data_IF_571739947700
#
_entry.id   IF_571739947700
#
_cell.length_a   1.000
_cell.length_b   1.000
_cell.length_c   1.000
_cell.angle_alpha   90.00
_cell.angle_beta   90.00
_cell.angle_gamma   90.00
#
_symmetry.space_group_name_H-M   'P 1'
#
loop_
_entity.id
_entity.type
_entity.pdbx_description
1 polymer ?
#
# COMPACT_ATOMS: atom_id res chain seq x y z
N UNK A 1 -7.98 -45.34 -28.79
CA UNK A 1 -8.61 -44.49 -27.65
C UNK A 1 -7.21 -44.41 -27.16
N UNK A 2 -6.04 -43.42 -27.17
CA UNK A 2 -5.40 -43.00 -26.79
C UNK A 2 -5.36 -42.44 -25.39
N UNK A 3 -4.97 -42.72 -24.04
CA UNK A 3 -4.86 -42.40 -23.00
C UNK A 3 -4.01 -41.44 -22.89
N UNK A 4 -4.44 -40.41 -23.20
CA UNK A 4 -2.97 -39.36 -22.38
C UNK A 4 -3.35 -39.25 -21.09
N UNK A 5 -2.00 -39.38 -20.83
CA UNK A 5 -1.32 -39.59 -19.46
C UNK A 5 -1.22 -38.94 -18.82
N UNK A 6 -1.90 -37.57 -17.95
CA UNK A 6 -1.88 -35.87 -17.26
C UNK A 6 -0.67 -36.30 -16.32
N UNK A 7 0.80 -35.87 -17.54
CA UNK A 7 1.54 -34.89 -16.85
C UNK A 7 1.30 -33.98 -15.54
N UNK A 8 0.82 -34.37 -14.72
CA UNK A 8 1.02 -33.43 -13.18
C UNK A 8 2.96 -33.49 -13.09
N UNK A 9 3.23 -32.50 -13.81
CA UNK A 9 4.73 -31.98 -13.24
C UNK A 9 4.40 -31.41 -11.78
N UNK A 10 5.49 -31.51 -10.61
CA UNK A 10 5.52 -30.90 -9.63
C UNK A 10 6.29 -29.69 -10.17
N UNK A 11 5.60 -28.63 -10.56
CA UNK A 11 6.28 -27.47 -10.91
C UNK A 11 5.82 -26.35 -9.52
N UNK A 12 6.68 -25.47 -9.27
CA UNK A 12 5.82 -24.47 -8.04
C UNK A 12 6.19 -24.96 -6.75
N UNK A 13 6.28 -26.35 -6.10
CA UNK A 13 6.55 -26.39 -4.78
C UNK A 13 7.46 -26.27 -4.33
N UNK A 14 8.33 -26.41 -4.92
CA UNK A 14 10.30 -25.31 -4.09
C UNK A 14 10.26 -23.94 -4.62
N UNK A 15 9.34 -23.11 -4.88
CA UNK A 15 9.21 -21.71 -4.92
C UNK A 15 8.59 -21.26 -3.89
N UNK A 16 7.80 -22.04 -3.28
CA UNK A 16 6.69 -21.74 -2.10
C UNK A 16 7.41 -22.08 -0.84
N UNK A 17 8.35 -23.01 -1.20
CA UNK A 17 9.12 -23.35 0.12
C UNK A 17 10.38 -22.47 -0.08
N UNK A 18 10.94 -21.22 -0.51
CA UNK A 18 11.30 -20.27 -0.07
C UNK A 18 10.83 -19.33 0.43
N UNK A 19 11.39 -18.41 0.88
CA UNK A 19 11.11 -17.37 1.91
C UNK A 19 10.27 -16.03 1.16
N UNK A 20 8.80 -16.07 0.71
CA UNK A 20 7.90 -15.65 0.31
C UNK A 20 8.72 -13.72 0.82
N UNK A 21 8.44 -12.69 -0.08
CA UNK A 21 8.14 -11.74 0.41
C UNK A 21 6.68 -10.65 0.13
N UNK A 22 5.93 -10.37 1.20
CA UNK A 22 4.71 -9.56 1.17
C UNK A 22 4.69 -7.89 1.08
N UNK A 23 4.49 -7.78 0.29
CA UNK A 23 4.35 -6.17 0.15
C UNK A 23 3.17 -5.00 0.73
N UNK A 24 1.85 -6.07 1.32
CA UNK A 24 0.85 -4.93 1.82
C UNK A 24 0.62 -6.26 2.72
N UNK A 25 0.20 -5.36 3.65
CA UNK A 25 -0.56 -6.15 5.10
C UNK A 25 -0.38 -4.67 6.03
N UNK A 26 -1.32 -4.66 7.07
CA UNK A 26 -2.00 -3.68 7.81
C UNK A 26 -1.66 -4.05 9.41
N UNK A 27 -1.36 -3.05 10.49
CA UNK A 27 -1.57 -2.97 11.48
C UNK A 27 -3.60 -2.67 11.58
N UNK A 28 -3.99 -3.64 12.47
CA UNK A 28 -5.74 -3.29 12.75
C UNK A 28 -5.68 -2.70 14.25
N UNK A 29 -5.58 -1.83 15.30
CA UNK A 29 -5.82 -1.80 16.32
C UNK A 29 -7.54 -1.16 16.46
N UNK A 30 -8.10 -1.99 17.66
CA UNK A 30 -9.38 -1.45 17.89
C UNK A 30 -9.17 -0.03 18.03
N UNK A 31 -10.27 0.36 18.14
CA UNK A 31 -10.36 2.00 18.37
C UNK A 31 -10.24 2.38 19.79
N UNK A 32 -10.61 1.78 20.61
CA UNK A 32 -10.54 1.99 22.48
C UNK A 32 -9.21 1.36 22.51
N UNK A 33 -8.36 1.00 22.07
CA UNK A 33 -6.91 0.95 22.18
C UNK A 33 -6.46 2.35 21.66
N UNK A 34 -6.51 2.80 20.68
CA UNK A 34 -5.94 3.84 20.30
C UNK A 34 -5.21 5.01 20.75
N UNK A 35 -5.86 5.34 22.41
CA UNK A 35 -4.94 6.13 22.87
C UNK A 35 -4.04 5.73 23.54
N UNK A 36 -3.62 4.22 23.81
CA UNK A 36 -2.48 3.69 24.51
C UNK A 36 -1.55 3.30 23.17
N UNK A 37 -2.15 3.64 22.34
CA UNK A 37 -1.02 2.72 20.67
C UNK A 37 -0.93 4.08 20.69
N UNK A 38 -1.32 4.97 20.03
CA UNK A 38 -1.06 6.46 19.54
C UNK A 38 -0.86 7.99 19.92
N UNK A 39 -1.46 7.80 21.08
CA UNK A 39 -1.46 8.85 22.52
C UNK A 39 -2.47 9.95 21.91
N UNK A 40 -2.01 11.18 22.72
CA UNK A 40 -2.82 12.02 23.07
C UNK A 40 -4.06 12.58 21.08
N UNK A 41 -2.79 12.25 20.08
CA UNK A 41 -4.23 12.76 19.07
C UNK A 41 -5.32 11.58 18.85
N UNK A 42 -4.98 10.24 19.10
CA UNK A 42 -5.81 9.38 18.72
C UNK A 42 -7.19 9.62 20.51
N UNK A 43 -6.87 10.32 21.05
CA UNK A 43 -7.93 10.53 22.16
C UNK A 43 -8.81 11.61 21.72
N UNK A 44 -8.38 12.73 20.90
CA UNK A 44 -8.63 13.79 20.47
C UNK A 44 -9.88 13.02 18.75
N UNK A 45 -9.12 12.23 18.29
CA UNK A 45 -9.76 11.72 17.01
C UNK A 45 -10.70 10.46 18.28
N UNK A 46 -10.78 10.12 18.76
CA UNK A 46 -12.07 8.85 19.72
C UNK A 46 -12.80 9.87 20.10
N UNK A 47 -12.83 10.40 20.50
CA UNK A 47 -13.67 11.76 20.70
C UNK A 47 -14.95 12.34 19.65
N UNK A 48 -13.95 12.42 18.78
CA UNK A 48 -14.25 12.93 17.59
C UNK A 48 -15.62 11.84 16.55
N UNK A 49 -14.79 10.59 16.62
CA UNK A 49 -15.51 9.63 15.96
C UNK A 49 -17.02 8.46 16.95
N UNK A 50 -16.56 9.55 18.66
CA UNK A 50 -17.67 8.64 19.16
C UNK A 50 -19.28 8.57 18.21
N UNK A 51 -19.44 9.77 17.48
CA UNK A 51 -20.95 9.89 16.84
C UNK A 51 -21.21 9.69 15.95
N UNK A 52 -20.04 8.76 15.29
CA UNK A 52 -19.86 8.23 13.58
C UNK A 52 -20.42 6.73 13.33
N UNK A 53 -21.01 6.37 12.65
CA UNK A 53 -21.65 4.91 12.52
C UNK A 53 -20.91 4.73 11.43
N UNK A 54 -19.47 5.38 10.61
CA UNK A 54 -18.61 4.85 9.75
C UNK A 54 -17.72 3.88 10.57
N UNK A 55 -17.40 3.41 11.37
CA UNK A 55 -16.41 2.96 12.23
C UNK A 55 -16.90 1.60 12.85
N UNK A 56 -18.46 1.44 12.90
CA UNK A 56 -19.52 0.42 13.37
C UNK A 56 -20.18 -0.17 12.53
N UNK A 57 -20.00 -0.03 10.81
CA UNK A 57 -20.92 -1.01 10.39
C UNK A 57 -19.96 -1.39 9.35
N UNK A 58 -18.63 -2.11 9.56
CA UNK A 58 -17.22 -2.67 7.99
C UNK A 58 -17.03 -4.05 8.53
N UNK A 59 -18.55 -4.92 8.67
CA UNK A 59 -18.22 -6.12 9.11
C UNK A 59 -17.35 -6.74 9.80
N UNK A 60 -16.57 -7.83 9.23
CA UNK A 60 -15.11 -8.15 9.91
C UNK A 60 -14.27 -7.23 9.92
N UNK A 61 -14.22 -6.18 9.41
CA UNK A 61 -13.28 -5.15 9.62
C UNK A 61 -13.09 -3.72 10.62
N UNK A 62 -14.49 -3.70 10.57
CA UNK A 62 -14.95 -2.64 11.51
C UNK A 62 -13.78 -2.58 12.88
N UNK A 63 -13.25 -1.53 13.07
CA UNK A 63 -12.37 -0.78 14.37
C UNK A 63 -13.27 -1.19 15.26
N UNK A 64 -14.37 -0.70 15.21
CA UNK A 64 -14.84 -0.57 16.83
C UNK A 64 -15.37 -2.19 17.58
N UNK A 65 -14.35 -2.43 18.45
CA UNK A 65 -14.25 -4.05 18.48
C UNK A 65 -13.74 -4.28 20.75
N UNK A 66 -14.37 -3.36 20.66
CA UNK A 66 -14.74 -3.49 22.43
C UNK A 66 -14.33 -5.00 22.75
N UNK A 67 -14.84 -5.53 22.77
CA UNK A 67 -14.67 -6.98 22.81
C UNK A 67 -12.75 -7.55 22.72
N UNK A 68 -12.31 -7.17 22.36
CA UNK A 68 -10.65 -7.17 21.93
C UNK A 68 -9.38 -6.36 23.03
N UNK A 69 -8.83 -6.98 22.96
CA UNK A 69 -7.79 -6.54 23.72
C UNK A 69 -5.78 -7.42 24.06
N UNK A 70 -6.85 -8.23 24.01
CA UNK A 70 -5.36 -9.37 24.50
C UNK A 70 -4.40 -9.64 23.57
N UNK A 71 -4.93 -10.24 22.55
CA UNK A 71 -4.37 -10.57 21.48
C UNK A 71 -3.20 -11.39 21.48
N UNK A 72 -3.74 -12.49 22.04
CA UNK A 72 -3.22 -13.47 22.90
C UNK A 72 -3.95 -15.36 22.18
N UNK A 73 -4.54 -14.99 21.16
CA UNK A 73 -5.40 -16.09 20.36
C UNK A 73 -4.12 -17.04 20.01
N UNK A 74 -4.31 -18.19 19.54
CA UNK A 74 -3.48 -19.61 18.95
C UNK A 74 -3.09 -18.71 17.64
N UNK A 75 -1.45 -18.93 17.11
CA UNK A 75 -1.26 -18.51 16.17
C UNK A 75 -0.88 -19.95 15.26
N UNK A 76 -1.89 -20.41 14.12
CA UNK A 76 -1.72 -21.29 13.08
C UNK A 76 -2.10 -21.06 12.20
N UNK A 77 -2.39 -22.28 10.98
CA UNK A 77 -2.71 -22.17 9.67
C UNK A 77 -4.11 -21.63 9.59
N UNK A 78 -5.31 -21.88 10.70
CA UNK A 78 -6.41 -21.85 10.65
C UNK A 78 -6.60 -19.63 10.83
N UNK A 79 -6.13 -20.09 12.31
CA UNK A 79 -6.18 -18.88 12.31
C UNK A 79 -5.56 -17.34 11.36
N UNK A 80 -4.47 -17.38 11.56
CA UNK A 80 -3.86 -16.77 10.50
C UNK A 80 -5.05 -16.35 9.31
N UNK A 81 -5.17 -17.27 8.59
CA UNK A 81 -5.79 -17.16 7.00
C UNK A 81 -6.95 -17.17 7.17
N UNK A 82 -7.68 -17.42 8.24
CA UNK A 82 -9.37 -17.65 8.19
C UNK A 82 -10.07 -16.32 8.98
N UNK A 83 -9.52 -16.23 10.05
CA UNK A 83 -9.59 -14.56 11.21
C UNK A 83 -9.33 -13.08 10.15
N UNK A 84 -9.72 -12.43 10.27
CA UNK A 84 -9.77 -11.52 9.36
C UNK A 84 -9.98 -10.31 10.77
N UNK A 85 -9.47 -8.85 9.76
CA UNK A 85 -9.93 -7.70 10.78
C UNK A 85 -9.56 -7.73 12.12
N UNK A 86 -9.18 -6.62 13.15
CA UNK A 86 -8.59 -6.47 14.33
C UNK A 86 -8.84 -7.94 15.18
N UNK A 87 -9.46 -8.93 15.01
CA UNK A 87 -9.63 -9.96 15.45
C UNK A 87 -8.22 -10.95 15.31
N UNK A 88 -7.64 -11.03 13.94
CA UNK A 88 -6.46 -11.73 13.51
C UNK A 88 -5.61 -11.40 14.54
N UNK A 89 -4.46 -12.72 14.67
CA UNK A 89 -3.12 -12.58 15.07
C UNK A 89 -2.81 -11.44 14.91
N UNK A 90 -1.98 -10.84 15.94
CA UNK A 90 -0.93 -9.78 15.61
C UNK A 90 -1.47 -8.63 15.03
N UNK A 91 -2.87 -8.77 14.80
CA UNK A 91 -3.76 -7.11 14.36
C UNK A 91 -3.27 -5.84 15.19
N UNK A 92 -3.06 -6.02 16.62
CA UNK A 92 -2.75 -5.12 17.97
C UNK A 92 -1.54 -4.98 18.24
N UNK A 93 -1.04 -6.64 18.85
CA UNK A 93 0.58 -7.12 19.13
C UNK A 93 1.09 -7.17 18.34
N UNK A 94 1.85 -6.11 17.44
CA UNK A 94 2.97 -6.26 16.28
C UNK A 94 4.08 -7.29 17.07
N UNK A 95 4.59 -7.06 17.92
CA UNK A 95 5.79 -7.95 18.52
C UNK A 95 5.41 -9.13 18.22
N UNK A 96 4.25 -10.24 18.01
CA UNK A 96 3.29 -11.31 17.80
C UNK A 96 3.67 -11.85 16.38
N UNK A 97 3.93 -10.74 15.19
CA UNK A 97 4.21 -10.67 14.02
C UNK A 97 5.19 -11.91 13.10
N UNK A 98 6.05 -11.77 13.76
CA UNK A 98 7.35 -12.74 13.42
C UNK A 98 6.67 -14.45 13.06
N UNK A 99 5.96 -14.47 14.26
CA UNK A 99 5.36 -16.09 14.27
C UNK A 99 4.17 -15.89 13.18
N UNK A 100 3.58 -14.91 13.27
CA UNK A 100 2.37 -15.12 12.40
C UNK A 100 3.07 -15.26 10.92
N UNK A 101 3.93 -14.16 10.37
CA UNK A 101 4.87 -14.53 9.18
C UNK A 101 5.58 -15.73 9.19
N UNK A 102 5.81 -16.84 10.03
CA UNK A 102 6.02 -17.97 10.23
C UNK A 102 5.57 -19.04 9.56
N UNK A 103 3.93 -18.72 10.31
CA UNK A 103 2.79 -19.31 10.02
C UNK A 103 2.25 -19.20 8.13
N UNK A 104 2.80 -17.82 7.66
CA UNK A 104 2.17 -17.95 6.27
C UNK A 104 3.11 -18.24 5.39
N UNK A 105 4.74 -18.31 5.96
CA UNK A 105 6.03 -18.54 5.15
C UNK A 105 6.23 -17.65 4.59
N UNK A 106 6.41 -16.23 5.21
CA UNK A 106 6.61 -14.78 4.88
C UNK A 106 8.18 -14.67 5.36
N UNK A 107 8.72 -13.92 4.91
CA UNK A 107 10.05 -13.97 5.44
C UNK A 107 10.13 -11.84 6.02
N UNK A 108 9.94 -11.19 4.82
CA UNK A 108 9.49 -10.25 5.25
C UNK A 108 8.16 -9.39 4.90
N UNK A 109 7.60 -8.16 5.70
CA UNK A 109 6.53 -8.01 5.44
C UNK A 109 6.46 -6.31 5.40
N UNK A 110 5.52 -5.53 5.05
CA UNK A 110 5.42 -4.47 4.94
C UNK A 110 3.81 -3.95 5.93
N UNK A 111 4.18 -3.30 6.65
CA UNK A 111 2.70 -3.30 7.57
C UNK A 111 2.20 -1.23 7.44
N UNK A 112 1.30 -1.23 6.80
CA UNK A 112 0.78 -0.26 6.56
C UNK A 112 -0.70 0.14 7.63
N UNK A 113 -0.48 1.68 8.13
CA UNK A 113 -1.11 1.94 8.63
C UNK A 113 -2.77 2.23 8.66
N UNK A 114 -3.50 1.82 9.81
CA UNK A 114 -5.31 2.12 9.64
C UNK A 114 -6.00 3.44 10.20
N UNK A 115 -4.76 3.54 10.67
CA UNK A 115 -5.16 4.84 12.15
C UNK A 115 -4.29 6.11 11.44
N UNK A 116 -3.41 6.22 10.97
CA UNK A 116 -2.39 7.16 10.14
C UNK A 116 -3.48 7.19 8.89
N UNK A 117 -4.27 6.55 8.31
CA UNK A 117 -5.25 6.93 7.08
C UNK A 117 -6.28 7.61 7.17
N UNK A 118 -7.13 7.70 8.68
CA UNK A 118 -7.47 8.80 9.46
C UNK A 118 -7.09 10.13 9.30
N UNK A 119 -5.51 10.00 9.71
CA UNK A 119 -4.67 11.25 9.73
C UNK A 119 -4.84 12.03 7.77
N UNK A 120 -4.69 11.04 7.20
CA UNK A 120 -4.16 11.41 6.12
C UNK A 120 -5.95 11.78 5.05
N UNK A 121 -6.92 11.40 5.72
CA UNK A 121 -8.59 11.81 5.03
C UNK A 121 -8.69 13.33 6.05
N UNK A 122 -8.35 13.57 7.60
CA UNK A 122 -8.53 14.59 8.03
C UNK A 122 -7.75 15.95 7.29
N UNK A 123 -6.35 15.99 7.13
CA UNK A 123 -5.37 16.76 6.02
C UNK A 123 -5.55 17.01 4.74
N UNK A 124 -5.95 15.71 4.12
CA UNK A 124 -6.13 16.14 2.75
C UNK A 124 -7.55 15.90 1.84
N UNK A 125 -8.24 15.48 2.66
CA UNK A 125 -10.11 15.39 2.20
C UNK A 125 -10.44 16.39 2.93
N UNK A 126 -11.40 17.84 1.54
CA UNK A 126 -11.43 19.23 2.39
C UNK A 126 -12.85 18.29 3.13
N UNK A 127 -13.73 17.38 2.63
CA UNK A 127 -14.73 16.49 3.27
C UNK A 127 -15.03 15.79 4.12
N UNK A 128 -13.64 15.94 4.98
CA UNK A 128 -14.01 14.71 5.84
C UNK A 128 -14.68 14.92 7.38
N UNK A 129 -15.16 16.23 7.45
CA UNK A 129 -16.24 16.66 7.66
C UNK A 129 -18.07 15.24 7.72
N UNK A 130 -18.00 15.01 6.58
CA UNK A 130 -19.15 14.40 6.16
C UNK A 130 -19.07 12.79 6.86
N UNK A 131 -17.87 12.04 6.31
CA UNK A 131 -17.05 11.36 6.85
C UNK A 131 -17.09 10.95 8.41
N UNK A 132 -16.58 11.65 8.96
CA UNK A 132 -16.32 11.82 10.62
C UNK A 132 -17.17 12.53 11.53
N UNK A 133 -18.59 13.17 10.73
CA UNK A 133 -19.59 13.43 11.41
C UNK A 133 -19.26 14.95 12.37
N UNK A 134 -18.88 15.63 12.26
CA UNK A 134 -18.22 16.96 13.15
C UNK A 134 -18.52 18.06 12.36
N UNK A 135 -18.94 19.35 12.91
CA UNK A 135 -18.63 20.51 12.48
C UNK A 135 -17.73 21.00 12.01
N UNK A 136 -17.30 21.30 10.57
CA UNK A 136 -16.24 21.53 10.08
C UNK A 136 -15.32 23.10 10.58
N UNK A 137 -16.62 24.01 11.21
CA UNK A 137 -16.10 25.08 11.56
C UNK A 137 -15.63 25.04 13.32
N UNK A 138 -15.93 23.91 13.95
CA UNK A 138 -15.64 23.74 15.36
C UNK A 138 -14.10 22.56 15.21
N UNK A 139 -13.54 22.45 14.26
CA UNK A 139 -12.07 21.17 14.15
C UNK A 139 -11.36 22.14 12.88
N UNK A 140 -10.35 22.10 13.13
CA UNK A 140 -9.38 22.12 12.35
C UNK A 140 -8.77 20.76 12.04
N UNK A 141 -9.23 20.27 11.09
CA UNK A 141 -9.09 19.35 10.37
C UNK A 141 -7.95 18.78 9.80
N UNK A 142 -7.20 19.65 9.33
CA UNK A 142 -6.14 19.74 9.03
C UNK A 142 -4.17 19.62 10.35
N UNK A 143 -5.12 20.00 11.60
CA UNK A 143 -4.23 19.94 12.48
C UNK A 143 -4.29 18.94 12.71
N UNK A 144 -5.26 19.13 13.38
CA UNK A 144 -6.06 17.25 13.77
C UNK A 144 -5.43 16.21 12.69
N UNK A 145 -5.44 16.20 11.56
CA UNK A 145 -4.44 15.15 10.82
C UNK A 145 -3.01 15.07 10.80
N UNK A 146 -2.64 16.31 11.02
CA UNK A 146 -0.74 15.94 11.37
C UNK A 146 -0.77 15.87 12.40
N UNK A 147 -1.32 15.66 13.90
CA UNK A 147 -1.44 15.28 15.14
C UNK A 147 -1.26 13.33 15.24
N UNK A 148 -2.53 13.41 14.33
CA UNK A 148 -2.83 11.74 14.11
C UNK A 148 -1.25 10.88 13.36
N UNK A 149 -1.02 11.77 12.33
CA UNK A 149 0.31 11.31 11.38
C UNK A 149 1.38 11.09 12.22
N UNK A 150 1.73 12.14 12.97
CA UNK A 150 2.84 12.29 14.27
C UNK A 150 2.81 11.34 15.16
N UNK A 151 1.13 10.83 15.98
CA UNK A 151 0.77 9.71 16.73
C UNK A 151 1.56 8.88 15.97
N UNK A 152 0.72 8.34 15.27
CA UNK A 152 0.98 7.07 14.18
C UNK A 152 2.96 6.97 13.94
N UNK A 153 3.52 7.94 13.50
CA UNK A 153 5.17 7.56 12.98
C UNK A 153 5.54 7.40 14.31
N UNK A 154 5.15 8.12 15.78
CA UNK A 154 6.10 7.66 16.74
C UNK A 154 5.99 6.51 17.39
N UNK A 155 4.32 5.61 16.69
CA UNK A 155 4.33 4.80 17.74
C UNK A 155 5.41 3.46 16.60
N UNK A 156 4.74 3.67 14.81
CA UNK A 156 5.94 2.80 14.09
C UNK A 156 7.53 3.44 14.77
N UNK A 157 8.25 3.93 15.32
CA UNK A 157 9.54 3.95 15.69
C UNK A 157 9.55 3.10 16.76
N UNK A 158 8.50 3.39 17.63
CA UNK A 158 8.45 2.25 18.95
C UNK A 158 8.17 0.86 18.91
N UNK A 159 7.89 0.64 17.76
CA UNK A 159 7.41 -0.85 17.09
C UNK A 159 8.48 -1.41 16.76
N UNK A 160 9.29 -0.61 15.64
CA UNK A 160 10.75 -0.78 15.18
C UNK A 160 11.48 -1.35 16.12
N UNK A 161 11.27 -0.93 17.54
CA UNK A 161 12.15 -1.59 18.64
C UNK A 161 11.98 -2.78 19.37
N UNK A 162 10.43 -3.06 18.97
CA UNK A 162 9.81 -4.30 19.64
C UNK A 162 9.84 -5.79 18.57
N UNK A 163 10.09 -5.31 17.72
CA UNK A 163 9.84 -6.79 16.49
C UNK A 163 11.05 -6.90 16.01
N UNK A 164 10.88 -8.26 15.26
CA UNK A 164 12.12 -8.31 14.17
C UNK A 164 12.07 -7.31 12.87
N UNK A 165 12.58 -6.12 13.18
CA UNK A 165 13.05 -5.20 11.95
C UNK A 165 13.14 -5.36 10.66
N UNK A 166 13.98 -6.44 10.71
CA UNK A 166 14.37 -6.94 9.25
C UNK A 166 13.15 -7.62 8.90
N UNK A 167 12.16 -8.20 9.67
CA UNK A 167 11.09 -9.02 8.74
C UNK A 167 9.75 -8.11 9.06
N UNK A 168 9.29 -7.15 10.25
CA UNK A 168 8.33 -6.81 10.34
C UNK A 168 8.95 -5.39 10.08
N UNK A 169 8.14 -4.29 9.08
CA UNK A 169 8.72 -3.05 8.84
C UNK A 169 7.37 -2.29 8.83
N UNK A 170 7.03 -1.66 9.97
CA UNK A 170 5.92 -0.49 9.45
C UNK A 170 6.08 0.68 9.15
N UNK A 171 5.35 1.05 8.13
CA UNK A 171 5.48 2.41 7.21
C UNK A 171 5.63 3.51 7.84
N UNK A 172 5.83 3.91 7.63
CA UNK A 172 6.20 5.94 8.26
C UNK A 172 5.70 6.83 7.08
N UNK A 173 4.58 7.27 7.74
CA UNK A 173 4.30 8.42 6.90
C UNK A 173 4.38 9.55 6.51
N UNK A 174 4.58 10.29 5.36
CA UNK A 174 5.06 11.46 5.41
C UNK A 174 4.31 12.63 4.51
N UNK A 175 3.76 13.85 5.16
CA UNK A 175 2.99 14.69 4.98
C UNK A 175 3.46 15.31 3.44
N UNK A 176 3.09 16.11 2.64
CA UNK A 176 3.63 16.75 1.99
C UNK A 176 3.31 17.95 1.64
N UNK A 177 3.07 18.73 2.66
CA UNK A 177 2.46 20.06 2.91
C UNK A 177 3.91 21.13 2.09
N UNK A 178 5.18 20.56 2.90
CA UNK A 178 6.42 21.68 2.12
C UNK A 178 7.86 20.53 2.41
N UNK A 179 8.57 20.99 0.87
CA UNK A 179 9.70 20.52 1.21
C UNK A 179 10.53 20.25 2.44
N UNK A 180 10.20 20.95 2.58
CA UNK A 180 11.45 21.68 4.35
C UNK A 180 10.85 20.47 5.22
N UNK A 181 9.50 20.22 5.41
CA UNK A 181 8.95 19.44 6.26
C UNK A 181 9.33 17.64 6.02
N UNK A 182 8.97 17.60 4.82
CA UNK A 182 8.92 16.09 3.98
C UNK A 182 10.55 16.24 4.22
N UNK A 183 11.61 17.01 4.13
CA UNK A 183 12.73 16.68 4.48
C UNK A 183 13.58 16.24 5.93
N UNK A 184 13.12 16.64 6.63
CA UNK A 184 12.59 16.89 8.51
C UNK A 184 12.36 15.50 8.67
N UNK A 185 10.89 14.97 8.50
CA UNK A 185 10.04 13.97 8.98
C UNK A 185 11.25 12.80 7.88
N UNK A 186 11.11 12.31 7.20
CA UNK A 186 11.80 11.52 6.40
C UNK A 186 13.19 11.01 7.03
N UNK A 187 14.05 12.12 7.07
CA UNK A 187 15.13 11.78 7.92
C UNK A 187 15.41 11.47 9.22
N UNK A 188 14.11 11.85 9.99
CA UNK A 188 13.74 11.34 11.55
C UNK A 188 13.24 9.76 11.43
N UNK A 189 12.74 9.71 10.30
CA UNK A 189 12.08 8.16 10.41
C UNK A 189 13.11 7.28 9.90
N UNK A 190 13.97 7.96 9.29
CA UNK A 190 14.94 6.62 8.26
C UNK A 190 16.06 6.58 9.67
N UNK A 191 16.77 7.55 10.23
CA UNK A 191 17.13 7.29 11.09
C UNK A 191 16.81 6.58 12.30
N UNK A 192 15.38 6.50 12.69
CA UNK A 192 14.79 5.61 13.53
C UNK A 192 14.23 4.06 13.38
N UNK A 193 14.98 4.09 12.18
CA UNK A 193 15.07 2.55 11.04
C UNK A 193 13.81 2.24 10.49
N UNK A 194 13.12 3.05 10.13
CA UNK A 194 11.63 2.92 8.73
C UNK A 194 12.42 3.03 7.56
N UNK A 195 11.89 1.93 7.52
CA UNK A 195 12.34 1.00 5.53
C UNK A 195 11.50 1.11 4.79
N UNK A 196 10.02 2.36 5.10
CA UNK A 196 9.18 2.09 3.95
C UNK A 196 8.86 3.24 4.60
N UNK A 197 8.19 4.25 3.17
CA UNK A 197 7.62 5.63 3.55
C UNK A 197 6.52 5.44 2.34
N UNK A 198 4.95 5.85 3.40
CA UNK A 198 4.07 6.27 2.29
C UNK A 198 3.68 7.87 2.10
N UNK A 199 3.43 8.32 1.09
CA UNK A 199 2.68 9.52 0.92
C UNK A 199 1.25 9.49 0.32
N UNK A 200 0.70 11.03 0.86
CA UNK A 200 -0.44 10.96 -0.26
C UNK A 200 -0.36 11.12 -1.67
N UNK A 201 -1.23 10.91 -2.52
CA UNK A 201 -0.81 11.37 -3.55
C UNK A 201 -2.34 11.98 -4.52
N UNK A 202 -2.92 12.77 -3.75
CA UNK A 202 -4.08 13.39 -4.12
C UNK A 202 -3.42 14.87 -4.86
N UNK A 203 -2.85 15.26 -3.87
CA UNK A 203 -2.09 16.69 -4.45
C UNK A 203 -0.49 16.31 -5.05
N UNK A 204 0.07 17.59 -5.79
CA UNK A 204 1.19 17.47 -5.66
C UNK A 204 1.96 17.72 -4.39
N UNK A 205 3.39 17.22 -4.35
CA UNK A 205 4.00 17.37 -3.10
C UNK A 205 4.87 18.75 -3.21
N UNK A 206 4.61 19.33 -1.79
CA UNK A 206 4.56 20.36 -1.50
C UNK A 206 4.38 21.74 -2.55
N UNK A 207 3.30 21.07 -3.36
CA UNK A 207 2.61 22.64 -4.25
C UNK A 207 3.34 22.56 -5.28
N UNK A 208 4.24 21.20 -5.72
CA UNK A 208 5.08 21.38 -7.08
C UNK A 208 5.40 20.38 -7.81
N UNK A 209 5.25 20.47 -8.79
CA UNK A 209 5.51 18.76 -10.00
C UNK A 209 6.41 17.95 -8.84
N UNK A 210 5.87 16.66 -8.82
CA UNK A 210 6.52 15.17 -8.16
C UNK A 210 7.89 15.26 -9.33
N UNK A 211 7.91 15.80 -10.54
CA UNK A 211 9.08 15.60 -11.34
C UNK A 211 10.03 17.29 -11.40
N UNK A 212 9.10 18.12 -10.37
CA UNK A 212 9.57 19.28 -10.61
C UNK A 212 11.64 19.19 -9.56
N UNK A 213 12.59 19.67 -10.25
CA UNK A 213 13.82 19.67 -9.95
C UNK A 213 14.04 19.63 -8.22
N UNK A 214 13.20 20.83 -7.83
CA UNK A 214 13.66 21.35 -6.41
C UNK A 214 13.28 20.27 -5.88
N UNK A 215 12.45 19.04 -6.15
CA UNK A 215 11.75 17.61 -4.91
C UNK A 215 13.21 16.86 -5.25
N UNK A 216 14.26 16.82 -5.81
CA UNK A 216 15.46 15.56 -6.36
C UNK A 216 15.97 15.93 -4.94
N UNK A 217 16.47 16.91 -4.22
CA UNK A 217 17.10 16.15 -2.35
C UNK A 217 16.28 15.17 -2.30
N UNK A 218 14.44 15.26 -1.99
CA UNK A 218 14.20 14.41 -1.03
C UNK A 218 14.26 13.36 -1.86
N UNK A 219 13.67 13.39 -3.43
CA UNK A 219 14.14 11.71 -3.99
C UNK A 219 15.49 11.28 -3.97
N UNK A 220 16.77 11.98 -3.83
CA UNK A 220 17.57 11.41 -3.54
C UNK A 220 17.92 10.79 -1.85
N UNK A 221 17.32 11.64 -1.25
CA UNK A 221 17.55 11.02 0.42
C UNK A 221 16.57 9.81 0.42
N UNK A 222 15.60 9.47 0.09
CA UNK A 222 14.90 7.96 -0.26
C UNK A 222 15.51 7.01 -0.90
N UNK A 223 16.22 7.47 -1.78
CA UNK A 223 16.71 6.78 -2.90
C UNK A 223 18.49 5.95 -2.28
N UNK A 224 18.72 6.83 -1.52
CA UNK A 224 20.36 6.72 -0.89
C UNK A 224 19.72 5.90 -0.06
N UNK A 225 19.12 6.31 1.06
CA UNK A 225 18.62 4.95 2.29
C UNK A 225 17.80 3.88 1.49
N UNK A 226 18.04 3.34 0.41
CA UNK A 226 17.09 2.02 0.35
C UNK A 226 16.16 2.52 0.65
N UNK A 227 15.36 3.15 1.09
CA UNK A 227 14.03 3.38 0.97
C UNK A 227 13.01 3.50 0.43
N UNK A 228 11.92 2.81 -0.22
CA UNK A 228 10.97 2.73 -1.17
C UNK A 228 9.84 3.80 -0.62
N UNK A 229 9.15 4.63 -1.53
CA UNK A 229 8.20 5.45 -1.44
C UNK A 229 7.18 4.88 -1.86
N UNK A 230 5.90 4.75 -1.69
CA UNK A 230 4.70 3.99 -1.83
C UNK A 230 3.46 4.97 -1.83
N UNK A 231 2.49 4.89 -2.43
CA UNK A 231 1.08 5.17 -2.95
C UNK A 231 0.59 4.31 -2.50
N UNK A 232 -0.84 4.22 -1.86
CA UNK A 232 -1.68 3.36 -1.27
C UNK A 232 -3.19 3.44 -1.31
N UNK A 233 -4.09 3.16 -1.39
CA UNK A 233 -5.63 3.00 -1.18
C UNK A 233 -5.99 3.98 -0.02
N UNK A 234 -6.90 5.42 -0.45
CA UNK A 234 -7.10 6.21 0.81
C UNK A 234 -6.13 7.16 0.93
N UNK A 235 -5.14 7.44 -0.36
CA UNK A 235 -4.32 8.65 -0.18
C UNK A 235 -5.00 9.61 -1.55
N UNK A 236 -5.58 9.15 -2.00
CA UNK A 236 -6.18 10.29 -3.40
C UNK A 236 -6.91 11.32 -3.29
N UNK A 237 -6.98 12.27 -2.11
CA UNK A 237 -7.89 12.92 -1.98
C UNK A 237 -7.16 14.08 -1.82
N UNK A 238 -7.65 15.12 -2.71
CA UNK A 238 -8.85 15.71 -3.36
C UNK A 238 -8.75 15.46 -5.02
N UNK A 239 -8.03 14.72 -5.17
CA UNK A 239 -7.37 14.09 -6.80
C UNK A 239 -8.88 14.44 -8.14
N UNK A 240 -9.93 13.20 -7.30
CA UNK A 240 -11.26 13.42 -8.01
C UNK A 240 -12.18 14.85 -7.39
N UNK A 241 -11.61 15.92 -7.92
CA UNK A 241 -12.37 16.95 -7.30
C UNK A 241 -14.17 17.44 -7.43
N UNK A 242 -14.50 16.56 -8.04
CA UNK A 242 -16.26 16.41 -7.80
C UNK A 242 -17.13 15.22 -7.59
N UNK A 243 -17.18 14.67 -6.04
CA UNK A 243 -17.76 13.83 -5.94
C UNK A 243 -19.50 13.38 -6.28
N UNK A 244 -19.53 14.43 -7.85
CA UNK A 244 -21.12 14.50 -8.13
C UNK A 244 -20.73 13.50 -8.90
N UNK A 245 -20.33 12.48 -9.67
CA UNK A 245 -19.75 11.70 -10.98
C UNK A 245 -20.79 10.42 -9.69
N UNK A 246 -20.91 10.31 -8.88
CA UNK A 246 -21.30 8.93 -8.02
C UNK A 246 -22.73 8.98 -7.74
N UNK A 247 -23.34 10.63 -7.61
CA UNK A 247 -24.19 11.21 -7.10
C UNK A 247 -25.75 11.06 -7.41
N UNK A 248 -26.53 10.29 -6.70
CA UNK A 248 -28.01 9.75 -7.18
C UNK A 248 -27.71 8.88 -8.24
N UNK A 249 -26.61 8.08 -8.13
CA UNK A 249 -27.23 6.77 -8.95
C UNK A 249 -26.83 5.53 -8.23
N UNK A 250 -27.74 4.75 -8.34
CA UNK A 250 -28.47 3.67 -7.49
C UNK A 250 -27.22 3.01 -6.91
N UNK A 251 -26.75 2.38 -7.48
CA UNK A 251 -25.50 1.43 -8.46
C UNK A 251 -24.51 2.20 -7.61
N UNK A 252 -24.14 3.22 -7.44
CA UNK A 252 -22.73 3.59 -6.76
C UNK A 252 -22.57 3.52 -5.43
N UNK A 253 -23.52 2.54 -5.00
CA UNK A 253 -23.53 2.46 -3.32
C UNK A 253 -22.58 1.64 -2.65
N UNK A 254 -22.32 1.86 -1.87
CA UNK A 254 -21.46 1.10 -1.09
C UNK A 254 -21.95 -0.32 -1.23
N UNK A 255 -20.82 -1.40 -0.93
CA UNK A 255 -20.93 -3.02 -1.02
C UNK A 255 -20.93 -2.85 0.58
N UNK A 256 -21.68 -4.10 0.53
CA UNK A 256 -21.71 -4.86 2.00
C UNK A 256 -20.68 -4.94 3.08
N UNK A 257 -19.81 -5.45 2.16
CA UNK A 257 -17.85 -5.52 2.27
C UNK A 257 -16.93 -4.36 2.58
N UNK A 258 -17.10 -3.21 2.18
CA UNK A 258 -16.54 -2.35 2.28
C UNK A 258 -16.05 -1.66 4.07
N UNK A 259 -15.08 -1.59 3.83
CA UNK A 259 -14.26 -0.78 4.96
C UNK A 259 -13.54 0.29 4.97
N UNK A 260 -13.35 1.60 6.30
CA UNK A 260 -13.05 2.50 5.64
C UNK A 260 -11.68 2.68 5.31
N UNK A 261 -10.74 1.96 4.94
CA UNK A 261 -9.56 1.34 4.14
C UNK A 261 -10.27 1.35 2.80
N UNK A 262 -10.87 0.29 2.37
CA UNK A 262 -11.39 0.10 1.30
C UNK A 262 -13.59 0.22 1.17
N UNK A 263 -13.23 1.33 1.10
CA UNK A 263 -14.52 2.30 1.37
C UNK A 263 -15.17 1.91 -0.27
N UNK A 264 -15.07 0.43 -0.91
CA UNK A 264 -15.31 0.65 -2.60
C UNK A 264 -16.88 0.43 -2.90
N UNK A 265 -17.39 1.39 -3.42
CA UNK A 265 -18.56 1.35 -4.17
C UNK A 265 -17.99 0.96 -5.43
N UNK A 266 -19.09 0.70 -6.60
CA UNK A 266 -18.51 0.37 -7.99
C UNK A 266 -17.45 1.40 -8.91
N UNK A 267 -18.07 2.70 -8.67
CA UNK A 267 -17.31 3.80 -9.33
C UNK A 267 -15.77 3.79 -8.22
N UNK A 268 -15.69 4.16 -7.43
CA UNK A 268 -14.05 4.29 -6.68
C UNK A 268 -13.75 2.73 -7.53
N UNK A 269 -14.57 1.85 -7.31
CA UNK A 269 -13.53 0.62 -7.71
C UNK A 269 -13.25 0.64 -8.97
N UNK A 270 -14.10 1.45 -10.28
CA UNK A 270 -13.64 1.39 -11.22
C UNK A 270 -12.59 2.97 -11.79
N UNK A 271 -12.33 3.56 -10.52
CA UNK A 271 -11.65 4.97 -10.94
C UNK A 271 -10.36 5.02 -9.76
N UNK A 272 -10.71 4.00 -8.47
CA UNK A 272 -9.05 4.41 -7.73
C UNK A 272 -7.68 4.96 -8.33
N UNK A 273 -7.50 4.14 -9.32
CA UNK A 273 -6.27 4.05 -10.05
C UNK A 273 -5.80 5.32 -10.33
N UNK A 274 -7.01 5.96 -11.40
CA UNK A 274 -6.10 7.34 -11.93
C UNK A 274 -5.67 8.35 -10.96
N UNK A 275 -5.28 8.40 -9.52
CA UNK A 275 -4.51 8.80 -9.09
C UNK A 275 -2.84 8.30 -9.33
N UNK A 276 -3.16 7.45 -8.80
CA UNK A 276 -1.73 6.76 -8.87
C UNK A 276 -1.34 6.45 -10.54
N UNK A 277 -1.93 6.25 -11.41
CA UNK A 277 -1.85 6.70 -13.41
C UNK A 277 -1.18 8.05 -13.02
N UNK A 278 -1.93 9.00 -12.86
CA UNK A 278 -1.26 10.43 -12.71
C UNK A 278 -0.34 10.70 -12.23
N UNK A 279 -0.03 10.25 -10.96
CA UNK A 279 1.77 10.46 -9.97
C UNK A 279 2.73 9.69 -10.56
N UNK A 280 2.50 8.90 -11.34
CA UNK A 280 3.53 7.85 -12.15
C UNK A 280 3.52 7.70 -13.49
N UNK A 281 3.03 8.87 -14.27
CA UNK A 281 3.13 8.82 -15.05
C UNK A 281 3.78 10.78 -15.19
N UNK A 282 3.89 11.35 -14.38
CA UNK A 282 4.91 12.65 -13.81
C UNK A 282 6.15 11.94 -13.50
N UNK A 283 5.97 11.14 -12.43
CA UNK A 283 7.62 10.39 -12.51
C UNK A 283 8.20 9.83 -13.49
N UNK A 284 7.71 9.09 -14.64
CA UNK A 284 8.47 8.33 -15.53
C UNK A 284 8.60 9.54 -16.49
N UNK A 285 7.56 10.33 -17.12
CA UNK A 285 7.88 11.20 -18.37
C UNK A 285 8.31 12.35 -17.54
N UNK A 286 8.43 13.15 -16.31
CA UNK A 286 9.50 13.80 -15.63
C UNK A 286 10.45 13.53 -15.94
N UNK A 287 11.00 12.27 -15.57
CA UNK A 287 13.13 11.68 -15.34
C UNK A 287 12.93 11.81 -14.55
N UNK A 288 12.09 11.65 -13.27
CA UNK A 288 12.50 11.32 -12.25
C UNK A 288 12.99 9.88 -11.50
N UNK A 289 12.72 9.20 -12.41
CA UNK A 289 13.61 7.70 -12.48
C UNK A 289 15.01 7.90 -13.21
N UNK A 290 15.13 8.63 -14.25
CA UNK A 290 16.30 9.28 -14.76
C UNK A 290 17.76 9.22 -14.59
N UNK A 291 16.91 10.70 -13.34
CA UNK A 291 17.92 11.67 -12.05
C UNK A 291 18.25 10.49 -11.27
N UNK A 292 17.25 9.52 -10.70
CA UNK A 292 16.96 8.96 -9.62
C UNK A 292 16.84 6.95 -9.72
N UNK A 293 17.80 6.37 -10.92
CA UNK A 293 17.65 5.00 -11.12
C UNK A 293 17.28 4.41 -9.95
N UNK A 294 18.26 4.64 -8.71
CA UNK A 294 18.15 3.39 -7.43
C UNK A 294 16.38 3.78 -6.84
N UNK A 295 15.72 5.00 -7.23
CA UNK A 295 14.53 5.50 -6.65
C UNK A 295 13.40 4.08 -6.51
N UNK A 296 12.93 3.59 -5.35
CA UNK A 296 11.87 2.63 -5.25
C UNK A 296 10.94 3.05 -5.14
N UNK A 297 10.01 2.52 -6.23
CA UNK A 297 8.66 3.25 -5.51
C UNK A 297 7.78 1.92 -5.80
N UNK A 298 6.39 2.05 -4.88
CA UNK A 298 5.23 1.05 -4.86
C UNK A 298 3.58 1.74 -4.82
N UNK A 299 3.04 0.89 -5.46
CA UNK A 299 1.60 1.18 -5.82
C UNK A 299 0.89 0.26 -5.17
N UNK A 300 -0.16 0.10 -3.92
CA UNK A 300 -0.48 -1.17 -3.28
C UNK A 300 -2.08 -0.84 -3.53
N UNK A 301 -2.72 -1.80 -3.05
CA UNK A 301 -3.99 -1.90 -2.75
C UNK A 301 -5.22 -1.41 -3.63
N UNK A 302 -4.48 -1.07 -5.11
CA UNK A 302 -5.41 -0.24 -5.83
C UNK A 302 -5.77 -0.94 -7.32
N UNK A 303 -5.59 -2.26 -7.19
CA UNK A 303 -5.33 -2.94 -8.63
C UNK A 303 -4.81 -2.95 -9.36
N UNK A 304 -4.23 -3.93 -10.60
CA UNK A 304 -2.80 -4.15 -10.98
C UNK A 304 -3.24 -4.17 -12.84
N UNK A 305 -4.88 -4.13 -13.33
CA UNK A 305 -4.26 -4.11 -14.74
C UNK A 305 -4.56 -3.24 -15.16
N UNK A 306 -4.14 -1.66 -14.77
CA UNK A 306 -3.95 -0.63 -15.31
C UNK A 306 -2.67 0.05 -15.79
N UNK A 307 -1.48 -0.91 -15.14
CA UNK A 307 -0.60 -0.94 -15.81
C UNK A 307 0.32 -0.90 -16.70
N UNK A 308 -0.03 -2.24 -17.32
CA UNK A 308 -0.06 -2.26 -19.10
C UNK A 308 -0.09 -1.39 -20.03
N UNK A 309 -1.41 -1.29 -19.80
CA UNK A 309 -2.01 -0.17 -20.22
C UNK A 309 -1.47 1.02 -20.39
N UNK A 310 -1.24 1.35 -19.32
CA UNK A 310 -0.45 2.89 -18.91
C UNK A 310 1.06 2.69 -19.38
N UNK A 311 2.26 1.87 -19.18
CA UNK A 311 2.98 1.53 -20.13
C UNK A 311 3.22 1.74 -21.52
N UNK A 312 2.34 1.06 -22.05
CA UNK A 312 1.86 1.21 -23.98
C UNK A 312 1.71 2.80 -23.84
N UNK A 313 1.18 3.30 -23.32
CA UNK A 313 0.33 4.88 -23.48
C UNK A 313 1.40 5.38 -23.34
N UNK A 314 2.40 5.35 -22.17
CA UNK A 314 3.31 6.68 -21.88
C UNK A 314 4.96 5.95 -23.23
N UNK A 315 4.73 5.13 -23.67
CA UNK A 315 5.79 4.56 -24.73
C UNK A 315 5.62 5.17 -26.05
N UNK A 316 3.84 4.82 -26.31
CA UNK A 316 3.13 5.64 -27.65
C UNK A 316 3.32 7.49 -27.22
N UNK A 317 3.46 8.12 -26.39
CA UNK A 317 3.54 9.35 -25.97
C UNK A 317 5.19 10.48 -26.01
N UNK A 318 6.09 9.14 -25.80
CA UNK A 318 7.29 9.80 -25.62
C UNK A 318 7.79 9.40 -27.01
N UNK A 319 7.10 8.05 -28.04
CA UNK A 319 7.38 8.08 -29.46
C UNK A 319 7.35 9.29 -30.43
N UNK A 320 5.81 9.76 -29.91
CA UNK A 320 5.18 10.82 -30.47
C UNK A 320 6.03 12.35 -30.41
N UNK A 321 6.53 12.31 -29.06
CA UNK A 321 7.14 13.92 -28.79
C UNK A 321 8.45 13.53 -28.11
N UNK A 322 8.90 12.42 -29.24
CA UNK A 322 10.50 11.95 -28.77
C UNK A 322 11.81 13.19 -28.56
N UNK A 323 11.81 13.97 -29.27
CA UNK A 323 12.14 15.66 -29.55
C UNK A 323 11.96 16.50 -27.93
N UNK A 324 11.27 15.89 -27.64
CA UNK A 324 10.95 16.74 -26.19
C UNK A 324 11.38 16.21 -24.88
N UNK A 325 11.83 14.44 -25.39
CA UNK A 325 12.37 13.35 -24.42
C UNK A 325 13.79 13.16 -24.84
N UNK A 326 14.43 13.33 -26.09
CA UNK A 326 15.80 13.60 -26.42
C UNK A 326 16.68 14.02 -25.05
N UNK A 327 17.18 13.80 -24.27
CA UNK A 327 18.20 14.10 -23.63
C UNK A 327 17.67 14.05 -21.76
N UNK A 328 16.29 13.63 -21.98
CA UNK A 328 15.57 13.34 -20.65
C UNK A 328 15.13 12.21 -20.19
N UNK A 329 14.51 11.28 -21.22
CA UNK A 329 14.54 9.68 -20.86
C UNK A 329 15.89 9.26 -22.51
N UNK A 330 16.76 7.74 -21.69
CA UNK A 330 16.78 7.40 -22.15
C UNK A 330 17.03 6.37 -21.93
N UNK A 331 15.87 5.94 -21.57
CA UNK A 331 15.03 4.11 -21.86
C UNK A 331 13.75 4.75 -22.35
N UNK A 332 12.80 3.53 -22.66
CA UNK A 332 11.88 3.50 -22.81
C UNK A 332 10.48 3.95 -21.49
N UNK A 333 9.54 4.43 -21.18
CA UNK A 333 9.15 4.93 -20.13
C UNK A 333 8.21 3.35 -19.64
N UNK A 334 8.03 2.34 -20.50
CA UNK A 334 7.92 1.03 -19.89
C UNK A 334 8.95 0.42 -19.80
N UNK A 335 10.21 0.34 -19.61
CA UNK A 335 11.55 -0.03 -18.68
C UNK A 335 11.51 0.32 -17.68
N UNK A 336 11.56 2.21 -17.27
CA UNK A 336 11.45 2.75 -16.18
C UNK A 336 10.72 1.89 -15.40
N UNK A 337 9.00 1.80 -15.35
CA UNK A 337 8.33 1.02 -14.60
C UNK A 337 8.65 -0.30 -14.46
N UNK A 338 9.32 -1.00 -15.45
CA UNK A 338 9.39 -2.09 -14.61
C UNK A 338 10.91 -2.52 -14.09
N UNK A 339 11.53 -1.01 -14.01
CA UNK A 339 13.15 -1.26 -13.36
C UNK A 339 12.56 -0.91 -11.77
N UNK A 340 11.79 0.81 -11.50
CA UNK A 340 11.78 0.97 -10.82
C UNK A 340 10.77 1.28 -9.89
N UNK A 341 9.04 0.25 -9.99
CA UNK A 341 7.77 0.56 -9.80
C UNK A 341 7.82 -1.10 -9.69
N UNK A 342 6.97 -1.50 -8.50
CA UNK A 342 5.96 -2.51 -7.86
C UNK A 342 5.00 -2.13 -7.66
N UNK A 343 3.88 -3.15 -7.77
CA UNK A 343 2.48 -3.15 -7.48
C UNK A 343 1.90 -4.54 -6.67
N UNK A 344 1.23 -4.55 -6.10
CA UNK A 344 0.04 -5.20 -5.62
C UNK A 344 -1.19 -5.91 -6.19
N UNK A 345 -0.89 -6.61 -6.99
CA UNK A 345 -2.61 -7.14 -7.58
C UNK A 345 -3.97 -7.67 -5.88
N UNK A 346 -4.77 -7.78 -5.87
CA UNK A 346 -5.45 -8.34 -5.02
C UNK A 346 -5.99 -10.10 -5.75
N UNK A 347 -5.93 -10.85 -4.39
CA UNK A 347 -6.24 -12.81 -5.07
C UNK A 347 -7.51 -12.35 -5.93
N UNK A 348 -8.61 -11.38 -6.29
CA UNK A 348 -9.46 -11.65 -7.03
C UNK A 348 -8.99 -11.45 -8.54
N UNK A 349 -8.55 -10.80 -8.70
CA UNK A 349 -7.43 -10.67 -10.03
C UNK A 349 -7.18 -11.71 -10.44
N UNK A 350 -7.16 -11.54 -12.55
CA UNK A 350 -6.77 -12.24 -13.30
C UNK A 350 -5.26 -12.37 -13.84
N UNK A 351 -3.82 -11.75 -12.91
CA UNK A 351 -2.90 -11.92 -12.63
C UNK A 351 -1.96 -12.50 -14.07
N UNK A 352 -1.78 -13.79 -13.63
CA UNK A 352 -1.68 -14.52 -15.56
C UNK A 352 -1.96 -13.82 -16.55
N UNK A 353 -2.82 -13.45 -16.49
CA UNK A 353 -2.92 -12.78 -17.89
C UNK A 353 -2.58 -11.32 -17.84
N UNK A 354 -2.12 -10.72 -17.54
CA UNK A 354 -0.85 -9.86 -17.19
C UNK A 354 0.35 -9.58 -17.45
N UNK A 355 0.92 -10.54 -16.88
CA UNK A 355 1.92 -11.42 -17.67
C UNK A 355 2.11 -11.75 -18.87
N UNK A 356 0.73 -12.41 -19.32
CA UNK A 356 0.82 -12.53 -20.75
C UNK A 356 0.35 -11.44 -21.78
N UNK A 357 -0.04 -10.84 -21.54
CA UNK A 357 -0.15 -9.26 -22.20
C UNK A 357 1.13 -8.76 -22.18
N UNK A 358 1.51 -8.61 -21.11
CA UNK A 358 3.02 -7.65 -20.42
C UNK A 358 4.10 -8.13 -20.23
N UNK A 359 4.31 -9.40 -20.92
CA UNK A 359 5.58 -10.06 -20.34
C UNK A 359 6.98 -9.29 -20.42
N UNK A 360 7.11 -7.62 -20.86
CA UNK A 360 8.35 -6.62 -20.75
C UNK A 360 7.91 -6.06 -19.00
N UNK A 361 7.04 -6.23 -18.77
CA UNK A 361 6.79 -5.93 -17.38
C UNK A 361 6.85 -6.67 -16.05
N UNK A 362 7.53 -8.04 -16.50
CA UNK A 362 7.38 -8.93 -15.47
C UNK A 362 7.92 -9.00 -14.08
N UNK A 363 8.30 -7.74 -14.04
CA UNK A 363 9.06 -7.49 -12.88
C UNK A 363 8.51 -6.46 -11.45
N UNK A 364 7.24 -6.28 -12.22
CA UNK A 364 6.60 -5.33 -11.59
C UNK A 364 5.62 -6.06 -10.96
N UNK A 365 4.84 -7.04 -10.85
CA UNK A 365 3.55 -7.63 -10.18
C UNK A 365 4.45 -8.05 -8.77
N UNK A 366 3.95 -7.85 -7.54
CA UNK A 366 4.33 -8.74 -6.19
C UNK A 366 3.54 -9.23 -5.58
N UNK A 367 3.74 -10.59 -4.89
CA UNK A 367 2.64 -11.03 -4.23
C UNK A 367 2.19 -10.05 -2.90
N UNK A 368 1.17 -9.52 -2.75
CA UNK A 368 0.43 -8.81 -1.40
C UNK A 368 -0.73 -10.08 -0.78
N UNK A 369 -0.49 -9.98 0.62
CA UNK A 369 -1.79 -10.47 1.50
C UNK A 369 -2.83 -9.64 1.99
N UNK A 370 -2.61 -8.41 1.98
CA UNK A 370 -3.32 -7.31 2.78
C UNK A 370 -3.70 -7.98 3.54
N UNK A 371 -3.12 -8.51 4.47
CA UNK A 371 -2.90 -9.45 6.01
C UNK A 371 -3.56 -8.02 7.09
N UNK A 372 -4.43 -8.29 7.96
CA UNK A 372 -5.90 -9.08 8.18
C UNK A 372 -6.74 -8.84 7.26
N UNK A 373 -6.98 -7.99 6.24
CA UNK A 373 -8.50 -7.53 6.00
C UNK A 373 -8.98 -8.30 4.95
N UNK A 374 -9.91 -8.51 5.29
CA UNK A 374 -11.22 -9.14 4.41
C UNK A 374 -10.88 -9.52 2.96
N UNK A 375 -10.60 -7.88 2.17
CA UNK A 375 -9.98 -8.02 0.89
C UNK A 375 -8.97 -8.60 0.02
N UNK A 376 -7.84 -8.71 1.02
CA UNK A 376 -7.09 -9.90 1.12
C UNK A 376 -7.33 -11.68 0.81
N UNK A 377 -8.57 -11.49 1.44
CA UNK A 377 -9.50 -12.82 1.44
C UNK A 377 -8.68 -14.03 2.23
N UNK A 378 -9.18 -15.50 2.29
CA UNK A 378 -8.85 -16.46 3.40
C UNK A 378 -7.39 -17.41 3.07
N UNK A 379 -7.09 -17.26 1.50
CA UNK A 379 -6.49 -18.17 1.21
C UNK A 379 -5.59 -17.44 -0.11
N UNK A 380 -4.98 -16.16 -0.03
CA UNK A 380 -4.57 -15.48 -0.82
C UNK A 380 -2.68 -16.14 -1.36
N UNK A 381 -2.42 -16.48 -0.94
CA UNK A 381 -0.99 -17.32 -1.11
C UNK A 381 -1.16 -18.34 -2.29
N UNK A 382 -2.52 -18.92 -1.99
CA UNK A 382 -2.90 -20.25 -2.47
C UNK A 382 -3.47 -19.69 -3.93
N UNK A 383 -4.42 -18.73 -3.89
CA UNK A 383 -5.15 -18.25 -4.74
C UNK A 383 -4.03 -17.71 -5.93
N UNK A 384 -2.88 -16.71 -5.49
CA UNK A 384 -2.08 -16.05 -6.54
C UNK A 384 -1.50 -17.23 -7.03
N UNK A 385 -0.78 -18.42 -6.32
CA UNK A 385 0.40 -19.69 -6.30
C UNK A 385 -0.72 -20.55 -7.70
N UNK A 386 -2.01 -20.80 -7.29
CA UNK A 386 -2.92 -21.62 -8.40
C UNK A 386 -3.44 -20.90 -9.51
N UNK A 387 -3.26 -19.52 -10.02
CA UNK A 387 -3.48 -18.89 -11.06
C UNK A 387 -2.47 -18.34 -11.55
N UNK A 388 -1.00 -18.36 -11.15
CA UNK A 388 0.69 -18.14 -11.52
C UNK A 388 1.10 -19.46 -11.89
N UNK A 389 0.67 -20.75 -11.24
CA UNK A 389 1.88 -21.93 -11.51
C UNK A 389 1.36 -22.63 -12.64
N UNK A 390 0.76 -22.59 -13.62
CA UNK A 390 0.94 -22.43 -15.57
C UNK A 390 1.82 -21.56 -16.07
N UNK A 391 2.29 -20.57 -15.34
CA UNK A 391 3.38 -20.03 -16.16
C UNK A 391 4.80 -20.36 -15.67
N UNK A 392 4.91 -21.37 -15.07
CA UNK A 392 6.20 -21.94 -14.68
C UNK A 392 6.92 -21.48 -13.10
N UNK A 393 8.01 -21.74 -12.82
CA UNK A 393 8.70 -21.56 -11.49
C UNK A 393 9.22 -19.87 -11.93
N UNK A 394 9.91 -19.79 -13.01
CA UNK A 394 10.69 -18.22 -13.46
C UNK A 394 9.60 -17.03 -12.61
N UNK A 395 7.81 -16.95 -13.19
CA UNK A 395 7.21 -16.25 -12.85
C UNK A 395 6.89 -16.16 -11.23
N UNK A 396 6.53 -17.43 -11.06
CA UNK A 396 6.21 -17.62 -9.30
C UNK A 396 7.16 -17.63 -8.45
N UNK A 397 8.41 -17.01 -9.47
CA UNK A 397 10.14 -16.87 -8.24
C UNK A 397 9.67 -15.25 -8.87
N UNK A 398 9.73 -14.61 -9.16
CA UNK A 398 9.81 -13.38 -9.78
C UNK A 398 8.52 -12.82 -9.01
N UNK A 399 7.25 -13.02 -8.97
CA UNK A 399 6.31 -12.70 -8.28
C UNK A 399 6.01 -12.95 -6.81
N UNK A 400 6.47 -13.69 -6.25
CA UNK A 400 6.63 -14.34 -4.74
C UNK A 400 7.76 -13.74 -4.14
N UNK A 401 9.43 -13.49 -4.86
CA UNK A 401 10.01 -13.47 -4.23
C UNK A 401 11.21 -12.19 -4.55
N UNK A 402 11.37 -12.20 -6.09
CA UNK A 402 12.62 -11.18 -6.61
C UNK A 402 11.64 -9.50 -6.53
N UNK A 403 10.69 -9.77 -6.87
CA UNK A 403 9.95 -8.48 -7.42
C UNK A 403 9.85 -8.08 -5.84
N UNK A 404 9.87 -8.28 -4.94
CA UNK A 404 9.18 -7.74 -3.42
C UNK A 404 10.09 -7.21 -3.00
N UNK A 405 11.54 -7.17 -3.47
CA UNK A 405 12.74 -6.85 -3.20
C UNK A 405 13.31 -5.55 -3.33
N UNK A 406 12.39 -4.62 -4.34
CA UNK A 406 12.60 -3.77 -4.52
C UNK A 406 11.80 -2.92 -3.20
N UNK A 407 10.86 -3.18 -2.72
CA UNK A 407 10.24 -2.57 -1.75
C UNK A 407 10.64 -3.04 -0.35
N UNK A 408 10.65 -4.12 -0.20
CA UNK A 408 11.43 -4.67 0.84
C UNK A 408 12.80 -5.24 0.58
N UNK A 409 14.00 -4.22 0.61
CA UNK A 409 15.47 -4.47 0.02
C UNK A 409 16.10 -5.37 1.51
N UNK A 410 16.90 -6.12 1.19
CA UNK A 410 17.24 -7.16 2.68
C UNK A 410 18.39 -5.93 3.55
N UNK A 411 18.50 -5.96 4.52
CA UNK A 411 19.30 -5.08 5.80
C UNK A 411 20.54 -6.04 5.88
N UNK A 412 20.58 -6.92 5.33
CA UNK A 412 22.11 -7.13 5.34
C UNK A 412 23.00 -6.49 4.71
N UNK A 413 24.22 -6.29 5.37
CA UNK A 413 25.27 -5.55 4.45
C UNK A 413 25.82 -6.62 3.40
N UNK A 414 25.71 -6.59 2.34
CA UNK A 414 25.78 -7.68 1.21
C UNK A 414 27.76 -7.66 1.44
#
# INVERSE_FOLDING_TARGET
>A
MTTVTADSSAHGSNVLAQPVLDVDSHEMIPLHLWPEAFGEAAVKFTELATNTGMVDNLGENSMRRDDLGADDDEINPETVWKIKGPAAPSAIKMSRRAEVLDVMGVSRQLVYPNFALIGVMLACNPEAHKWFGYDPASVDRVQLGREVIAGHNDWVLRTIQEVDSDRVRPVGLILTESLEQMMADTQRLIDGGVRALMIPGGEPPAGMSPADERLDPWWKLVSDANVPVTLHIGTEFPFLASNKWSSRVPQFKRADFASLEFPVEPYFGATMNFMHENFLTVLVMGGVFERHPNLRFGSLEITAQWIGPLADRLDLWEKQFHKRFSGVLTMKPSEYINRNVRIGPFPFEDVRSYFERYPYLSDVYCFSSDYPHIEGGKEAKRTFFENLNPMGDDILRKFFIENGELLLPSTAKV
#
